data_IF_329756497550
#
_entry.id   IF_329756497550
#
_cell.length_a   1.000
_cell.length_b   1.000
_cell.length_c   1.000
_cell.angle_alpha   90.00
_cell.angle_beta   90.00
_cell.angle_gamma   90.00
#
_symmetry.space_group_name_H-M   'P 1'
#
loop_
_entity.id
_entity.type
_entity.pdbx_description
1 polymer ?
#
# COMPACT_ATOMS: atom_id res chain seq x y z
N UNK A 1 -8.25 -12.26 -5.64
CA UNK A 1 -6.56 -11.73 -6.73
C UNK A 1 -5.50 -11.93 -5.38
N UNK A 2 -5.09 -12.96 -6.62
CA UNK A 2 -3.87 -13.48 -5.61
C UNK A 2 -2.51 -12.54 -5.58
N UNK A 3 -1.24 -12.42 -5.09
CA UNK A 3 -0.46 -11.68 -4.91
C UNK A 3 0.17 -11.33 -6.09
N UNK A 4 0.70 -12.82 -6.97
CA UNK A 4 0.87 -13.11 -8.24
C UNK A 4 0.61 -12.56 -9.01
N UNK A 5 -0.84 -11.58 -8.75
CA UNK A 5 -1.49 -10.94 -9.94
C UNK A 5 -0.49 -9.82 -10.41
N UNK A 6 -0.23 -9.25 -9.44
CA UNK A 6 0.36 -8.26 -9.19
C UNK A 6 1.74 -7.85 -9.66
N UNK A 7 2.45 -6.85 -10.61
CA UNK A 7 3.36 -6.32 -11.00
C UNK A 7 4.72 -6.38 -9.84
N UNK A 8 5.56 -6.53 -9.71
CA UNK A 8 7.16 -6.44 -8.80
C UNK A 8 6.95 -5.38 -8.25
N UNK A 9 6.71 -4.56 -9.15
CA UNK A 9 6.41 -3.24 -8.79
C UNK A 9 5.46 -2.15 -8.72
N UNK A 10 4.51 -2.00 -7.95
CA UNK A 10 3.53 -0.91 -7.88
C UNK A 10 3.40 0.26 -7.67
N UNK A 11 2.53 1.10 -9.00
CA UNK A 11 2.43 2.51 -8.38
C UNK A 11 1.02 3.00 -8.00
N UNK A 12 1.05 4.09 -7.14
CA UNK A 12 0.16 4.34 -6.40
C UNK A 12 -1.37 4.10 -7.26
N UNK A 13 -1.40 4.04 -8.35
CA UNK A 13 -2.55 3.63 -8.96
C UNK A 13 -3.16 1.91 -8.61
N UNK A 14 -1.84 1.55 -8.44
CA UNK A 14 -2.06 -0.26 -8.01
C UNK A 14 -2.47 -0.57 -6.81
N UNK A 15 -2.10 0.70 -5.78
CA UNK A 15 -2.19 0.79 -4.65
C UNK A 15 -3.96 0.75 -4.02
N UNK A 16 -4.35 1.88 -4.86
CA UNK A 16 -5.41 2.27 -4.89
C UNK A 16 -6.57 1.25 -5.35
N UNK A 17 -6.25 0.51 -6.50
CA UNK A 17 -7.11 -0.95 -7.09
C UNK A 17 -7.20 -1.86 -5.84
N UNK A 18 -5.76 -2.28 -5.29
CA UNK A 18 -6.02 -3.10 -3.96
C UNK A 18 -6.35 -2.96 -2.63
N UNK A 19 -6.41 -1.90 -2.25
CA UNK A 19 -7.02 -0.83 -1.22
C UNK A 19 -8.39 -0.98 -1.67
N UNK A 20 -8.96 -0.35 -3.38
CA UNK A 20 -10.37 -0.25 -2.96
C UNK A 20 -10.44 1.19 -2.48
N UNK A 21 -9.75 1.74 -2.15
CA UNK A 21 -9.91 3.46 -1.97
C UNK A 21 -9.99 4.42 -2.92
N UNK A 22 -10.15 5.57 -2.77
CA UNK A 22 -10.27 6.52 -3.31
C UNK A 22 -8.48 7.25 -4.13
N UNK A 23 -9.06 8.22 -5.06
CA UNK A 23 -6.98 8.56 -5.27
C UNK A 23 -6.47 9.06 -4.24
N UNK A 24 -7.43 10.04 -3.49
CA UNK A 24 -6.74 11.11 -2.49
C UNK A 24 -6.33 9.79 -1.34
N UNK A 25 -7.05 9.44 -0.63
CA UNK A 25 -6.67 7.98 0.27
C UNK A 25 -5.55 7.56 -0.09
N UNK A 26 -5.23 6.96 -1.06
CA UNK A 26 -4.12 6.53 -1.88
C UNK A 26 -2.79 7.13 -1.61
N UNK A 27 -3.01 8.23 -1.91
CA UNK A 27 -1.58 9.63 -1.76
C UNK A 27 -1.66 9.86 -0.59
N UNK A 28 -2.43 10.29 0.58
CA UNK A 28 -2.41 9.82 1.83
C UNK A 28 -1.62 9.10 3.06
N UNK A 29 -1.55 7.59 2.39
CA UNK A 29 -1.52 6.22 2.59
C UNK A 29 -0.05 6.44 2.37
N UNK A 30 0.23 6.97 1.06
CA UNK A 30 1.70 7.29 0.50
C UNK A 30 2.48 8.23 0.90
N UNK A 31 2.05 8.89 2.19
CA UNK A 31 2.82 9.67 2.99
C UNK A 31 2.77 9.65 4.04
N UNK A 32 2.29 8.23 4.17
CA UNK A 32 3.04 7.74 5.85
C UNK A 32 4.24 7.33 5.88
N UNK A 33 4.90 7.92 7.13
CA UNK A 33 6.67 7.34 7.22
C UNK A 33 6.84 5.99 7.18
N UNK A 34 5.98 4.91 7.50
CA UNK A 34 6.52 3.78 7.32
C UNK A 34 5.73 3.21 6.35
N UNK A 35 5.30 4.16 5.03
CA UNK A 35 4.88 3.59 3.77
C UNK A 35 6.26 2.83 3.28
N UNK A 36 6.32 1.73 2.31
CA UNK A 36 7.66 1.72 1.94
C UNK A 36 7.64 2.38 0.51
N UNK A 37 7.78 3.50 0.36
CA UNK A 37 7.74 4.45 -0.85
C UNK A 37 9.50 4.60 -1.38
N UNK A 38 9.36 4.43 -2.65
CA UNK A 38 10.31 4.38 -3.55
C UNK A 38 9.96 6.11 -3.97
N UNK A 39 10.95 6.88 -4.49
CA UNK A 39 10.80 7.64 -5.79
C UNK A 39 12.23 7.57 -6.77
N UNK A 40 11.65 6.85 -7.79
CA UNK A 40 12.90 7.03 -9.08
C UNK A 40 12.23 8.13 -10.21
N UNK A 41 12.75 9.04 -10.17
CA UNK A 41 12.54 9.81 -11.52
C UNK A 41 11.25 10.34 -11.33
N UNK A 42 10.72 11.03 -10.37
CA UNK A 42 9.90 11.51 -9.81
C UNK A 42 8.65 10.49 -9.43
N UNK A 43 8.55 9.42 -9.84
CA UNK A 43 7.65 8.38 -9.93
C UNK A 43 7.24 7.47 -8.51
N UNK A 44 6.56 7.55 -7.80
CA UNK A 44 6.11 6.79 -5.97
C UNK A 44 5.73 5.47 -7.05
N UNK A 45 7.16 4.68 -6.54
CA UNK A 45 6.67 3.55 -6.85
C UNK A 45 7.07 2.61 -5.43
N UNK A 46 6.45 1.24 -5.39
CA UNK A 46 6.43 0.44 -4.08
C UNK A 46 6.58 -1.13 -4.39
N UNK A 47 7.85 -1.64 -3.99
CA UNK A 47 7.60 -3.28 -4.47
C UNK A 47 6.40 -3.80 -3.56
N UNK A 48 5.63 -4.74 -4.53
CA UNK A 48 4.98 -5.74 -3.97
C UNK A 48 5.05 -5.96 -2.51
N UNK A 49 6.13 -6.96 -2.68
CA UNK A 49 6.29 -7.58 -1.02
C UNK A 49 5.94 -7.07 -0.12
N UNK A 50 6.78 -5.99 0.19
CA UNK A 50 7.20 -4.62 0.76
C UNK A 50 5.82 -4.17 1.20
N UNK A 51 5.06 -3.68 0.24
CA UNK A 51 4.01 -3.25 0.16
C UNK A 51 2.73 -4.62 0.77
N UNK A 52 2.84 -5.50 0.86
CA UNK A 52 1.82 -6.36 1.48
C UNK A 52 2.59 -6.61 2.86
N UNK A 53 3.97 -6.62 3.34
CA UNK A 53 4.36 -6.73 4.36
C UNK A 53 3.94 -5.30 4.95
N UNK A 54 3.58 -4.93 4.81
CA UNK A 54 3.25 -3.12 5.81
C UNK A 54 2.26 -3.60 6.01
N UNK A 55 1.18 -4.03 4.88
CA UNK A 55 -0.41 -4.05 5.39
C UNK A 55 -0.49 -5.24 6.26
N UNK A 56 0.40 -6.49 6.26
CA UNK A 56 0.13 -7.28 7.38
C UNK A 56 0.41 -6.70 8.24
N UNK A 57 1.15 -5.58 8.42
CA UNK A 57 1.67 -5.00 9.97
C UNK A 57 0.60 -3.95 10.25
N UNK A 58 -0.46 -3.32 9.38
CA UNK A 58 -1.50 -2.85 9.92
C UNK A 58 -2.44 -3.65 10.06
N UNK A 59 -2.73 -5.01 10.28
CA UNK A 59 -3.33 -6.06 10.82
C UNK A 59 -3.90 -6.42 12.00
N UNK A 60 -2.59 -5.75 12.53
CA UNK A 60 -2.27 -5.77 14.12
C UNK A 60 -2.91 -4.35 14.80
N UNK A 61 -3.94 -3.70 14.54
CA UNK A 61 -4.16 -2.50 14.90
C UNK A 61 -5.12 -3.42 15.91
N UNK A 62 -4.98 -3.31 17.28
CA UNK A 62 -6.11 -3.86 18.17
C UNK A 62 -7.66 -3.30 18.09
N UNK A 63 -7.54 -2.19 17.60
CA UNK A 63 -8.25 -1.11 17.83
C UNK A 63 -10.14 -1.58 17.09
N UNK A 64 -10.12 -2.68 16.81
CA UNK A 64 -11.86 -3.26 16.50
C UNK A 64 -12.37 -4.52 16.72
N UNK A 65 -12.25 -4.69 17.55
CA UNK A 65 -12.60 -5.85 18.95
C UNK A 65 -13.22 -5.29 20.13
N UNK A 66 -14.10 -4.30 20.04
CA UNK A 66 -14.89 -4.11 21.07
C UNK A 66 -16.70 -3.38 20.74
N UNK A 67 -17.18 -4.39 19.90
CA UNK A 67 -18.41 -4.43 20.18
C UNK A 67 -19.54 -5.49 20.07
#
# INVERSE_FOLDING_TARGET
MNKSDYPLILQIKDVKEILGVSRSTAYEIAREPDFPLLIINCRKIVYRDDFFKWLDSKRTNPNVISA
#
